data_IF_312804204513
#
_entry.id   IF_312804204513
#
_cell.length_a   1.000
_cell.length_b   1.000
_cell.length_c   1.000
_cell.angle_alpha   90.00
_cell.angle_beta   90.00
_cell.angle_gamma   90.00
#
_symmetry.space_group_name_H-M   'P 1'
#
loop_
_entity.id
_entity.type
_entity.pdbx_description
1 polymer ?
#
# COMPACT_ATOMS: atom_id res chain seq x y z
N UNK A 1 5.70 64.22 -43.37
CA UNK A 1 6.34 64.63 -44.52
C UNK A 1 7.22 63.96 -45.28
N UNK A 2 6.82 62.45 -45.93
CA UNK A 2 7.83 61.69 -46.74
C UNK A 2 9.01 60.78 -45.90
N UNK A 3 9.05 59.76 -46.17
CA UNK A 3 8.79 58.54 -47.01
C UNK A 3 8.85 57.20 -46.58
N UNK A 4 7.68 56.21 -46.32
CA UNK A 4 7.43 54.47 -47.21
C UNK A 4 8.83 54.00 -47.75
N UNK A 5 8.62 52.60 -47.70
CA UNK A 5 9.39 51.41 -48.23
C UNK A 5 11.06 51.19 -47.71
N UNK A 6 10.81 49.58 -47.10
CA UNK A 6 10.37 48.45 -47.45
C UNK A 6 10.32 47.42 -46.84
N UNK A 7 9.16 46.87 -46.96
CA UNK A 7 9.08 45.66 -47.49
C UNK A 7 9.99 44.19 -47.86
N UNK A 8 9.64 43.47 -46.62
CA UNK A 8 10.26 41.87 -47.29
C UNK A 8 11.72 41.02 -47.68
N UNK A 9 11.61 40.30 -46.83
CA UNK A 9 12.51 38.85 -47.61
C UNK A 9 13.95 38.89 -47.45
N UNK A 10 14.15 37.75 -46.45
CA UNK A 10 15.48 36.62 -46.93
C UNK A 10 15.31 36.07 -45.93
N UNK A 11 14.31 34.88 -46.10
CA UNK A 11 14.42 33.56 -45.30
C UNK A 11 15.51 32.86 -45.80
N UNK A 12 16.84 32.58 -45.98
CA UNK A 12 17.47 31.70 -46.09
C UNK A 12 19.06 31.54 -45.80
N UNK A 13 19.61 30.46 -45.12
CA UNK A 13 20.66 30.57 -44.13
C UNK A 13 20.87 29.20 -43.12
N UNK A 14 20.83 28.33 -42.98
CA UNK A 14 21.89 27.04 -42.86
C UNK A 14 22.52 26.97 -42.01
N UNK A 15 22.66 26.57 -40.72
CA UNK A 15 23.85 26.14 -40.05
C UNK A 15 22.85 24.93 -38.63
N UNK A 16 22.88 23.96 -38.54
CA UNK A 16 23.60 22.51 -38.94
C UNK A 16 24.58 22.93 -37.30
N UNK A 17 24.12 23.02 -35.92
CA UNK A 17 25.27 23.04 -34.86
C UNK A 17 24.58 22.22 -33.99
N UNK A 18 24.43 20.91 -34.10
CA UNK A 18 24.30 20.01 -33.57
C UNK A 18 25.52 19.25 -32.87
N UNK A 19 26.06 20.31 -32.09
CA UNK A 19 27.55 19.96 -30.84
C UNK A 19 27.69 20.81 -29.72
N UNK A 20 26.72 21.16 -29.09
CA UNK A 20 26.86 21.20 -27.31
C UNK A 20 25.89 20.36 -26.71
N UNK A 21 25.81 18.72 -27.02
CA UNK A 21 25.91 17.99 -25.47
C UNK A 21 27.31 18.23 -24.78
N UNK A 22 26.96 19.44 -23.78
CA UNK A 22 27.84 19.27 -22.82
C UNK A 22 27.58 18.27 -21.79
N UNK A 23 27.84 16.84 -21.97
CA UNK A 23 28.02 15.68 -20.53
C UNK A 23 27.93 16.40 -19.43
N UNK A 24 26.89 16.42 -18.88
CA UNK A 24 26.30 17.13 -17.31
C UNK A 24 26.50 16.04 -16.59
N UNK A 25 28.06 16.53 -16.59
CA UNK A 25 28.79 15.33 -15.87
C UNK A 25 27.72 14.89 -14.07
N UNK A 26 27.59 13.58 -14.27
CA UNK A 26 26.93 13.10 -12.93
C UNK A 26 27.84 13.47 -11.82
N UNK A 27 27.44 14.80 -10.85
CA UNK A 27 28.00 14.56 -9.85
C UNK A 27 27.77 13.97 -8.91
N UNK A 28 28.25 12.67 -8.37
CA UNK A 28 28.21 11.73 -7.19
C UNK A 28 27.90 12.50 -6.42
N UNK A 29 26.10 12.24 -5.82
CA UNK A 29 25.74 13.13 -5.10
C UNK A 29 26.47 12.28 -3.36
N UNK A 30 27.42 13.33 -2.96
CA UNK A 30 28.33 12.74 -1.75
C UNK A 30 27.60 12.02 -0.39
N UNK A 31 27.70 11.30 -0.18
CA UNK A 31 26.78 10.45 0.80
C UNK A 31 27.72 10.80 2.40
N UNK A 32 27.66 12.69 2.52
CA UNK A 32 28.44 12.79 3.48
C UNK A 32 27.59 13.34 5.00
N UNK A 33 27.40 12.44 6.14
CA UNK A 33 27.25 13.15 7.17
C UNK A 33 25.64 13.47 7.42
N UNK A 34 24.74 11.86 7.57
CA UNK A 34 23.16 11.93 8.34
C UNK A 34 23.22 11.36 9.44
N UNK A 35 24.24 11.02 9.86
CA UNK A 35 24.07 10.89 11.45
C UNK A 35 24.12 11.71 12.73
N UNK A 36 23.91 13.15 12.24
CA UNK A 36 24.22 14.00 13.35
C UNK A 36 22.51 14.71 13.02
N UNK A 37 21.74 14.59 11.80
CA UNK A 37 20.49 14.86 11.27
C UNK A 37 19.44 13.48 11.78
N UNK A 38 20.09 12.25 12.50
CA UNK A 38 19.32 11.24 13.98
C UNK A 38 18.49 11.70 14.65
N UNK A 39 19.14 13.22 15.75
CA UNK A 39 18.69 13.50 16.80
C UNK A 39 17.02 13.76 16.75
N UNK A 40 16.49 14.02 15.19
CA UNK A 40 15.13 14.60 15.67
C UNK A 40 13.99 13.11 15.32
N UNK A 41 14.69 11.83 14.88
CA UNK A 41 14.44 10.66 15.11
C UNK A 41 13.86 9.78 16.18
N UNK A 42 15.04 10.22 17.21
CA UNK A 42 15.03 9.66 18.93
C UNK A 42 13.50 9.88 19.19
N UNK A 43 12.88 10.86 19.36
CA UNK A 43 11.90 10.97 19.89
C UNK A 43 10.75 9.73 19.62
N UNK A 44 10.58 9.54 18.21
CA UNK A 44 10.21 8.36 17.56
C UNK A 44 10.20 6.95 18.04
N UNK A 45 11.74 6.92 17.83
CA UNK A 45 12.61 5.60 18.50
C UNK A 45 11.98 5.28 20.07
N UNK A 46 12.42 6.11 20.84
CA UNK A 46 11.62 5.99 22.14
C UNK A 46 9.77 5.83 22.23
N UNK A 47 9.38 6.20 21.09
CA UNK A 47 7.95 6.37 21.13
C UNK A 47 7.66 4.64 21.37
N UNK A 48 8.60 4.07 19.45
CA UNK A 48 8.62 2.55 19.50
C UNK A 48 8.91 1.85 20.47
N UNK A 49 10.33 2.22 21.13
CA UNK A 49 10.86 1.31 22.24
C UNK A 49 9.83 1.06 23.29
N UNK A 50 8.67 2.16 23.96
CA UNK A 50 8.17 2.38 24.83
C UNK A 50 7.58 1.30 24.24
N UNK A 51 6.30 1.67 23.43
CA UNK A 51 5.05 1.22 23.06
C UNK A 51 4.64 -0.14 22.20
N UNK A 52 6.13 -0.92 21.61
CA UNK A 52 5.94 -1.87 20.36
C UNK A 52 7.14 -2.68 21.17
N UNK A 53 7.96 -2.14 21.57
CA UNK A 53 9.09 -3.13 21.97
C UNK A 53 8.91 -3.53 22.81
N UNK A 54 8.35 -2.55 24.20
CA UNK A 54 7.57 -3.03 25.55
C UNK A 54 7.04 -4.34 25.55
N UNK A 55 5.89 -4.07 25.17
CA UNK A 55 4.59 -4.79 24.97
C UNK A 55 5.02 -6.63 23.88
N UNK A 56 5.88 -6.13 23.28
CA UNK A 56 6.20 -7.10 22.64
C UNK A 56 7.20 -8.20 22.91
N UNK A 57 8.42 -7.68 23.94
CA UNK A 57 9.13 -8.00 25.04
C UNK A 57 8.29 -9.30 26.01
N UNK A 58 7.54 -8.03 26.75
CA UNK A 58 6.45 -9.00 27.60
C UNK A 58 5.33 -10.24 27.28
N UNK A 59 4.94 -9.97 26.18
CA UNK A 59 4.59 -11.11 25.25
C UNK A 59 5.48 -12.41 25.09
N UNK A 60 6.79 -11.98 24.56
CA UNK A 60 7.81 -12.81 24.36
C UNK A 60 7.83 -13.61 25.77
N UNK A 61 8.41 -13.15 26.62
CA UNK A 61 8.79 -13.74 27.93
C UNK A 61 7.46 -14.46 28.81
N UNK A 62 6.41 -13.66 28.88
CA UNK A 62 5.17 -14.52 28.98
C UNK A 62 4.60 -15.79 28.42
N UNK A 63 5.15 -15.66 26.95
CA UNK A 63 5.06 -17.00 26.30
C UNK A 63 5.88 -18.03 27.06
N UNK A 64 7.27 -18.19 27.70
CA UNK A 64 7.92 -18.89 28.14
C UNK A 64 7.27 -18.95 29.84
N UNK A 65 6.57 -18.02 30.71
CA UNK A 65 6.28 -18.58 31.98
C UNK A 65 5.46 -18.76 31.92
N UNK A 66 4.88 -20.16 32.86
CA UNK A 66 3.47 -20.33 33.30
C UNK A 66 2.69 -19.45 34.03
N UNK A 67 1.29 -19.82 34.29
CA UNK A 67 0.30 -18.62 35.25
C UNK A 67 1.23 -18.62 36.30
N UNK A 68 1.65 -19.47 37.02
CA UNK A 68 2.40 -19.08 38.49
C UNK A 68 3.49 -18.54 38.25
N UNK A 69 4.17 -18.05 37.41
CA UNK A 69 5.63 -17.49 36.99
C UNK A 69 6.79 -18.28 36.78
N UNK A 70 6.53 -19.40 36.79
CA UNK A 70 7.97 -20.52 36.47
C UNK A 70 7.93 -20.76 35.09
N UNK A 71 9.15 -20.84 34.67
CA UNK A 71 10.10 -20.99 33.45
C UNK A 71 9.27 -22.71 32.98
N UNK A 72 8.42 -22.49 31.60
CA UNK A 72 7.69 -23.61 30.88
C UNK A 72 7.54 -23.45 29.32
N UNK A 73 8.12 -24.56 28.74
CA UNK A 73 7.65 -24.71 27.22
C UNK A 73 6.39 -25.42 26.93
N UNK A 74 5.41 -25.66 27.93
CA UNK A 74 4.13 -25.95 27.72
C UNK A 74 3.27 -25.17 26.73
N UNK A 75 3.22 -23.49 27.20
CA UNK A 75 2.57 -22.80 26.05
C UNK A 75 2.60 -22.87 25.00
N UNK A 76 4.17 -22.91 24.57
CA UNK A 76 4.96 -23.10 23.11
C UNK A 76 4.30 -24.22 22.73
N UNK A 77 4.15 -25.61 23.47
CA UNK A 77 4.03 -26.84 22.74
C UNK A 77 2.28 -26.98 22.55
N UNK A 78 1.53 -26.08 23.54
CA UNK A 78 0.00 -25.85 23.08
C UNK A 78 -0.30 -24.97 21.72
N UNK A 79 1.03 -24.34 21.58
CA UNK A 79 0.81 -23.45 20.51
C UNK A 79 0.90 -23.82 18.97
N UNK A 80 1.68 -25.06 19.24
CA UNK A 80 2.16 -26.22 17.62
C UNK A 80 1.35 -26.71 17.91
N UNK A 81 0.20 -27.84 18.78
CA UNK A 81 -0.37 -28.36 18.54
C UNK A 81 -2.23 -28.15 18.90
N UNK A 82 -2.77 -29.32 17.85
CA UNK A 82 -4.69 -28.96 18.36
C UNK A 82 -4.70 -27.98 17.54
N UNK A 83 -5.90 -27.45 18.02
CA UNK A 83 -6.71 -26.55 17.39
C UNK A 83 -5.58 -25.01 17.09
N UNK A 84 -4.63 -24.82 17.68
CA UNK A 84 -3.92 -23.35 17.48
C UNK A 84 -3.27 -23.59 15.93
N UNK A 85 -2.72 -25.20 15.93
CA UNK A 85 -2.01 -25.27 14.43
C UNK A 85 -2.98 -25.20 13.48
N UNK A 86 -3.59 -25.61 13.78
CA UNK A 86 -5.32 -25.18 12.54
C UNK A 86 -5.27 -23.77 12.07
N UNK A 87 -5.51 -22.93 12.95
CA UNK A 87 -6.05 -21.50 12.97
C UNK A 87 -4.42 -20.74 12.47
N UNK A 88 -3.14 -21.30 12.79
CA UNK A 88 -2.05 -20.44 12.24
C UNK A 88 -2.21 -20.62 10.91
N UNK A 89 -2.21 -22.18 10.34
CA UNK A 89 -2.40 -22.70 9.10
C UNK A 89 -3.09 -21.65 8.23
N UNK A 90 -4.54 -21.92 9.00
CA UNK A 90 -5.52 -21.35 7.89
C UNK A 90 -5.59 -19.75 7.86
N UNK A 91 -4.89 -19.22 8.88
CA UNK A 91 -4.39 -17.65 8.58
C UNK A 91 -3.29 -17.27 7.46
N UNK A 92 -2.55 -18.05 7.80
CA UNK A 92 -1.36 -18.35 6.64
C UNK A 92 -1.76 -18.74 5.24
N UNK A 93 -2.60 -19.54 4.93
CA UNK A 93 -3.81 -19.45 3.66
C UNK A 93 -4.48 -18.59 3.60
N UNK A 94 -5.24 -18.32 4.45
CA UNK A 94 -6.03 -16.96 3.74
C UNK A 94 -5.27 -15.76 3.68
N UNK A 95 -3.85 -15.51 4.50
CA UNK A 95 -3.04 -14.87 3.99
C UNK A 95 -2.40 -14.41 2.86
N UNK A 96 -1.71 -15.79 2.41
CA UNK A 96 -1.34 -16.11 0.78
C UNK A 96 -2.19 -15.78 -0.05
N UNK A 97 -3.66 -16.32 0.19
CA UNK A 97 -4.41 -16.49 -0.93
C UNK A 97 -5.04 -14.90 -1.23
N UNK A 98 -5.06 -13.97 -0.28
CA UNK A 98 -5.68 -12.92 0.09
C UNK A 98 -4.34 -11.63 -0.38
N UNK A 99 -2.52 -12.04 -0.29
CA UNK A 99 -1.63 -11.63 -0.71
C UNK A 99 -1.45 -11.65 -2.64
N UNK A 100 -2.00 -12.63 -2.79
CA UNK A 100 -1.65 -12.69 -4.40
C UNK A 100 -3.00 -12.19 -5.01
N UNK A 101 -4.02 -12.31 -4.66
CA UNK A 101 -5.06 -11.31 -5.58
C UNK A 101 -5.04 -9.71 -5.50
N UNK A 102 -4.61 -9.57 -3.40
CA UNK A 102 -4.19 -7.93 -3.61
C UNK A 102 -2.71 -7.69 -4.66
N UNK A 103 -1.70 -8.46 -4.89
CA UNK A 103 -0.83 -7.94 -5.42
C UNK A 103 -1.09 -7.88 -7.20
N UNK A 104 -2.20 -9.18 -7.67
CA UNK A 104 -2.84 -9.64 -9.55
C UNK A 104 -3.45 -7.74 -9.30
N UNK A 105 -3.93 -7.22 -8.50
CA UNK A 105 -5.12 -6.49 -8.66
C UNK A 105 -4.62 -4.73 -8.51
N UNK A 106 -3.55 -4.63 -7.69
CA UNK A 106 -2.78 -3.61 -7.36
C UNK A 106 -1.70 -3.60 -8.45
N UNK A 107 -1.00 -4.23 -9.14
CA UNK A 107 0.04 -4.60 -10.47
C UNK A 107 -0.91 -4.05 -11.59
N UNK A 108 -1.82 -4.38 -11.96
CA UNK A 108 -3.04 -4.16 -12.60
C UNK A 108 -2.95 -2.75 -12.57
N UNK A 109 -3.84 -1.97 -11.19
CA UNK A 109 -4.28 -0.58 -11.41
C UNK A 109 -2.96 -0.10 -11.79
N UNK A 110 -1.92 -0.11 -10.88
CA UNK A 110 -0.76 0.52 -10.88
C UNK A 110 -0.21 0.42 -12.40
N UNK A 111 0.13 -0.12 -12.85
CA UNK A 111 -0.10 -0.24 -14.66
C UNK A 111 -0.97 0.61 -15.45
N UNK A 112 -2.10 0.69 -15.56
CA UNK A 112 -3.27 1.60 -15.51
C UNK A 112 -3.17 2.78 -15.31
N UNK A 113 -2.54 3.04 -14.37
CA UNK A 113 -2.28 4.34 -13.86
C UNK A 113 -0.69 5.03 -14.28
N UNK A 114 -0.11 3.50 -14.55
CA UNK A 114 1.32 4.31 -15.18
C UNK A 114 1.02 5.08 -16.67
N UNK A 115 0.36 3.72 -17.39
CA UNK A 115 0.15 4.28 -18.55
C UNK A 115 -0.97 5.47 -18.77
N UNK A 116 -1.26 5.64 -18.19
CA UNK A 116 -2.58 6.96 -18.54
C UNK A 116 -2.18 8.16 -18.21
N UNK A 117 -2.28 9.25 -19.02
CA UNK A 117 -1.48 10.60 -18.28
C UNK A 117 -2.87 11.31 -18.11
N UNK A 118 -3.84 10.84 -17.74
CA UNK A 118 -5.46 11.73 -17.29
C UNK A 118 -5.08 11.94 -16.20
N UNK A 119 -4.80 13.20 -15.63
CA UNK A 119 -4.54 13.44 -14.09
C UNK A 119 -5.83 13.16 -13.28
N UNK A 120 -7.12 13.35 -14.12
CA UNK A 120 -8.24 12.92 -13.26
C UNK A 120 -7.95 11.30 -12.27
N UNK A 121 -7.78 10.21 -12.94
CA UNK A 121 -7.54 9.18 -13.18
C UNK A 121 -6.59 9.09 -11.67
N UNK A 122 -5.59 9.40 -11.73
CA UNK A 122 -3.94 9.84 -11.34
C UNK A 122 -4.41 10.14 -9.89
N UNK A 123 -5.05 11.39 -9.60
CA UNK A 123 -6.00 12.36 -8.43
C UNK A 123 -6.60 11.40 -7.84
N UNK A 124 -7.90 10.51 -8.82
CA UNK A 124 -8.95 9.64 -7.80
C UNK A 124 -7.88 7.81 -6.97
N UNK A 125 -7.11 7.76 -7.84
CA UNK A 125 -6.02 6.34 -7.22
C UNK A 125 -5.05 7.15 -5.99
N UNK A 126 -4.77 7.91 -6.17
CA UNK A 126 -3.89 8.56 -5.05
C UNK A 126 -5.04 8.98 -3.76
N UNK A 127 -6.29 9.61 -3.99
CA UNK A 127 -6.85 9.71 -2.62
C UNK A 127 -7.65 8.65 -2.69
N UNK A 128 -7.97 7.94 -3.67
CA UNK A 128 -8.85 6.41 -2.67
C UNK A 128 -7.64 5.28 -2.04
N UNK A 129 -6.43 5.69 -2.44
CA UNK A 129 -5.15 4.88 -1.82
C UNK A 129 -5.14 5.45 -0.61
N UNK A 130 -4.89 6.99 -0.24
CA UNK A 130 -4.81 7.56 0.84
C UNK A 130 -6.29 6.95 2.06
N UNK A 131 -7.26 7.29 1.51
CA UNK A 131 -8.55 6.76 2.27
C UNK A 131 -8.26 5.60 2.72
N UNK A 132 -7.92 4.48 2.21
CA UNK A 132 -7.47 2.79 2.07
C UNK A 132 -6.16 2.33 2.86
N UNK A 133 -5.29 3.45 3.09
CA UNK A 133 -3.72 3.31 3.72
C UNK A 133 -4.68 3.99 5.43
N UNK A 134 -5.33 4.45 5.37
CA UNK A 134 -6.00 5.46 6.89
C UNK A 134 -7.20 4.67 7.43
N UNK A 135 -8.13 4.16 7.00
CA UNK A 135 -9.18 3.53 7.30
C UNK A 135 -8.54 1.99 7.34
N UNK A 136 -8.43 1.95 8.45
CA UNK A 136 -8.25 0.29 8.60
C UNK A 136 -8.85 0.19 10.20
N UNK A 137 -9.13 -1.51 10.30
CA UNK A 137 -10.29 -1.94 11.36
C UNK A 137 -11.62 -2.46 11.14
N UNK A 138 -12.25 -1.61 12.15
CA UNK A 138 -13.73 -1.78 12.27
C UNK A 138 -14.56 -0.89 11.13
N UNK A 139 -13.92 -0.02 10.61
CA UNK A 139 -15.04 0.97 9.42
C UNK A 139 -14.71 0.02 7.85
N UNK A 140 -13.13 -0.80 7.83
CA UNK A 140 -13.20 -1.79 6.85
C UNK A 140 -14.17 -3.01 6.97
N UNK A 141 -14.16 -3.75 8.31
CA UNK A 141 -15.10 -4.86 8.27
C UNK A 141 -16.35 -4.80 7.80
N UNK A 142 -16.84 -3.24 8.42
CA UNK A 142 -18.41 -3.32 8.57
C UNK A 142 -18.74 -2.64 6.66
N UNK A 143 -17.54 -1.75 5.89
CA UNK A 143 -17.93 -1.80 4.64
C UNK A 143 -17.72 -3.25 3.88
N UNK A 144 -16.82 -4.32 4.06
CA UNK A 144 -17.27 -5.49 3.57
C UNK A 144 -18.14 -6.26 3.81
N UNK A 145 -18.66 -6.18 5.26
CA UNK A 145 -20.09 -6.88 5.08
C UNK A 145 -21.06 -6.54 4.59
N UNK A 146 -21.12 -4.94 4.98
CA UNK A 146 -22.01 -3.92 4.00
C UNK A 146 -22.42 -4.41 2.60
N UNK A 147 -21.40 -4.53 1.91
CA UNK A 147 -21.28 -5.31 0.45
C UNK A 147 -21.35 -6.49 -0.01
N UNK A 148 -20.61 -7.61 0.68
CA UNK A 148 -20.49 -9.02 0.55
C UNK A 148 -21.75 -9.50 1.45
N UNK A 149 -22.38 -9.39 2.54
CA UNK A 149 -23.51 -9.86 3.67
C UNK A 149 -24.72 -9.81 2.93
N UNK A 150 -25.07 -11.01 3.60
CA UNK A 150 -26.91 -11.20 2.80
C UNK A 150 -27.28 -10.40 2.59
N UNK A 151 -27.50 -9.34 3.14
CA UNK A 151 -28.30 -8.01 2.66
C UNK A 151 -27.44 -7.28 2.49
N UNK A 152 -26.48 -7.43 1.23
CA UNK A 152 -25.28 -6.64 0.72
C UNK A 152 -25.52 -6.05 -0.37
N UNK A 153 -25.01 -4.79 -0.68
CA UNK A 153 -24.86 -4.25 -2.15
C UNK A 153 -24.70 -5.19 -3.08
N UNK A 154 -23.98 -6.07 -3.24
CA UNK A 154 -23.64 -6.90 -3.78
C UNK A 154 -24.75 -8.26 -4.49
N UNK A 155 -25.38 -9.10 -3.03
CA UNK A 155 -26.32 -9.66 -3.02
C UNK A 155 -27.57 -9.03 -3.53
N UNK A 156 -27.86 -8.16 -3.40
CA UNK A 156 -28.97 -7.25 -3.79
C UNK A 156 -28.77 -7.19 -5.39
N UNK A 157 -27.97 -6.82 -6.09
CA UNK A 157 -27.97 -6.14 -7.46
C UNK A 157 -27.55 -7.36 -8.20
N UNK A 158 -27.26 -8.41 -7.25
CA UNK A 158 -27.09 -10.25 -8.25
C UNK A 158 -28.56 -10.42 -7.64
N UNK A 159 -29.83 -10.64 -7.39
CA UNK A 159 -30.64 -11.10 -7.14
C UNK A 159 -31.80 -9.85 -8.07
N UNK A 160 -31.26 -8.44 -8.40
CA UNK A 160 -31.52 -7.80 -9.37
C UNK A 160 -31.18 -7.77 -10.45
N UNK A 161 -30.35 -8.54 -10.90
CA UNK A 161 -29.91 -8.93 -12.41
C UNK A 161 -30.66 -10.06 -12.56
N UNK A 162 -31.42 -10.96 -11.44
CA UNK A 162 -32.41 -11.92 -12.27
C UNK A 162 -31.17 -13.20 -11.68
N UNK A 163 -29.76 -13.49 -11.01
CA UNK A 163 -29.24 -14.31 -10.58
C UNK A 163 -29.79 -14.40 -9.08
N UNK A 164 -30.75 -15.22 -8.83
CA UNK A 164 -31.25 -15.59 -7.43
C UNK A 164 -30.77 -16.54 -6.40
N UNK A 165 -29.34 -16.01 -5.52
CA UNK A 165 -28.78 -17.19 -4.85
C UNK A 165 -29.78 -18.29 -4.12
N UNK A 166 -30.56 -17.25 -3.44
CA UNK A 166 -31.52 -18.31 -2.47
C UNK A 166 -33.04 -19.03 -3.59
N UNK A 167 -32.82 -19.16 -4.63
CA UNK A 167 -33.62 -19.92 -5.54
C UNK A 167 -33.02 -21.49 -5.70
N UNK A 168 -31.34 -21.71 -5.54
CA UNK A 168 -30.64 -22.39 -5.79
C UNK A 168 -29.96 -22.83 -4.86
N UNK A 169 -30.87 -22.81 -3.19
CA UNK A 169 -30.49 -24.04 -2.16
C UNK A 169 -30.13 -23.46 -1.24
N UNK A 170 -28.95 -22.01 -1.01
CA UNK A 170 -28.60 -21.49 0.49
C UNK A 170 -29.87 -21.04 0.63
N UNK A 171 -29.60 -21.52 2.35
CA UNK A 171 -30.21 -20.74 3.22
C UNK A 171 -29.44 -20.19 4.15
#
# INVERSE_FOLDING_TARGET
MASTTNVEESAHGRAEGVSSLSPTGLRPKRKRRSWHNGIGTVPFLVYLGLFLVIPAISVVVTAFQSGSGSFTMSNFNEAVHGVYLKSFINSIQLSFAAAIVATVLGVLASLAVCASSNRIVRALVSSGSAVFANTGGVPLAFSFIATVGNFGVITKLLTDVGFNPYDHGFS
#
